data_IF_806107366739
#
_entry.id   IF_806107366739
#
_cell.length_a   1.000
_cell.length_b   1.000
_cell.length_c   1.000
_cell.angle_alpha   90.00
_cell.angle_beta   90.00
_cell.angle_gamma   90.00
#
_symmetry.space_group_name_H-M   'P 1'
#
loop_
_entity.id
_entity.type
_entity.pdbx_description
1 polymer ?
#
# COMPACT_ATOMS: atom_id res chain seq x y z
N UNK A 1 -9.34 11.85 5.10
CA UNK A 1 -10.69 11.92 6.03
C UNK A 1 -11.71 12.80 5.97
N UNK A 2 -11.79 14.22 5.67
CA UNK A 2 -12.81 15.29 5.55
C UNK A 2 -13.51 14.64 4.18
N UNK A 3 -13.43 14.28 2.74
CA UNK A 3 -14.45 14.11 1.94
C UNK A 3 -14.82 12.45 2.39
N UNK A 4 -14.68 11.57 2.93
CA UNK A 4 -15.34 10.41 3.30
C UNK A 4 -16.36 10.81 4.47
N UNK A 5 -15.96 11.75 5.62
CA UNK A 5 -17.25 11.97 5.93
C UNK A 5 -18.02 12.66 5.81
N UNK A 6 -17.64 13.59 5.20
CA UNK A 6 -18.75 14.62 4.42
C UNK A 6 -20.23 13.02 3.45
N UNK A 7 -18.96 12.21 2.56
CA UNK A 7 -19.87 11.63 1.92
C UNK A 7 -21.15 10.23 3.11
N UNK A 8 -20.87 10.01 4.08
CA UNK A 8 -21.02 8.87 5.07
C UNK A 8 -22.10 9.90 5.50
N UNK A 9 -21.61 11.09 6.25
CA UNK A 9 -22.44 11.57 7.47
C UNK A 9 -23.51 12.74 6.82
N UNK A 10 -23.60 13.47 5.68
CA UNK A 10 -24.02 14.10 5.06
C UNK A 10 -24.84 14.06 4.29
N UNK A 11 -24.08 13.08 3.19
CA UNK A 11 -24.69 12.37 1.96
C UNK A 11 -25.68 11.15 2.32
N UNK A 12 -25.30 10.67 3.49
CA UNK A 12 -26.10 9.24 3.74
C UNK A 12 -25.33 8.22 2.88
N UNK A 13 -24.30 7.65 2.38
CA UNK A 13 -23.81 7.42 1.24
C UNK A 13 -22.35 6.79 1.76
N UNK A 14 -22.02 5.70 1.23
CA UNK A 14 -20.66 5.04 1.74
C UNK A 14 -20.09 4.97 0.18
N UNK A 15 -20.16 5.87 -0.98
CA UNK A 15 -19.92 5.96 -2.35
C UNK A 15 -19.06 6.48 -1.87
N UNK A 16 -17.38 6.08 -1.52
CA UNK A 16 -16.07 7.05 -1.91
C UNK A 16 -15.28 5.94 -1.99
N UNK A 17 -14.28 6.12 -3.05
CA UNK A 17 -13.04 5.25 -3.51
C UNK A 17 -11.77 6.40 -3.58
N UNK A 18 -10.53 5.74 -3.95
CA UNK A 18 -9.41 6.04 -4.14
C UNK A 18 -8.58 5.44 -5.28
N UNK A 19 -7.32 6.09 -5.69
CA UNK A 19 -6.36 5.52 -6.61
C UNK A 19 -5.98 3.45 -6.10
N UNK A 20 -5.81 3.49 -4.62
CA UNK A 20 -5.22 2.45 -4.02
C UNK A 20 -6.35 1.26 -4.93
N UNK A 21 -7.42 1.51 -5.29
CA UNK A 21 -8.20 0.54 -5.81
C UNK A 21 -7.95 0.16 -7.33
N UNK A 22 -6.91 0.74 -7.90
CA UNK A 22 -6.44 0.32 -9.27
C UNK A 22 -4.96 -0.35 -8.60
N UNK A 23 -4.46 0.12 -7.65
CA UNK A 23 -2.59 -0.01 -7.94
C UNK A 23 -2.77 -1.58 -6.55
N UNK A 24 -3.62 -1.20 -5.79
CA UNK A 24 -2.59 -2.13 -4.72
C UNK A 24 -4.19 -2.85 -3.50
N UNK A 25 -5.29 -3.09 -4.53
CA UNK A 25 -6.40 -3.88 -4.24
C UNK A 25 -6.18 -5.02 -3.88
N UNK A 26 -5.68 -5.94 -4.52
CA UNK A 26 -5.46 -7.34 -4.80
C UNK A 26 -4.48 -7.69 -3.29
N UNK A 27 -3.41 -6.77 -3.51
CA UNK A 27 -2.33 -6.96 -2.42
C UNK A 27 -3.20 -6.93 -0.70
N UNK A 28 -3.58 -4.96 -0.76
CA UNK A 28 -4.58 -5.09 0.68
C UNK A 28 -5.53 -6.39 1.02
N UNK A 29 -6.19 -7.00 -0.22
CA UNK A 29 -6.99 -8.47 0.26
C UNK A 29 -6.48 -9.86 0.62
N UNK A 30 -5.20 -9.71 -0.02
CA UNK A 30 -4.45 -10.63 0.27
C UNK A 30 -3.67 -10.67 1.29
N UNK A 31 -3.05 -9.76 1.82
CA UNK A 31 -1.96 -9.42 2.79
C UNK A 31 -3.38 -9.67 4.41
N UNK A 32 -4.27 -8.74 4.03
CA UNK A 32 -5.46 -9.35 5.11
C UNK A 32 -5.76 -10.61 5.40
N UNK A 33 -5.70 -11.49 4.66
CA UNK A 33 -6.45 -13.01 4.71
C UNK A 33 -5.07 -13.85 5.22
N UNK A 34 -3.78 -13.22 4.78
CA UNK A 34 -2.45 -13.75 5.12
C UNK A 34 -2.00 -13.85 6.65
N UNK A 35 -2.08 -12.02 6.91
CA UNK A 35 -0.62 -11.70 7.93
C UNK A 35 -2.29 -10.81 9.16
N UNK A 36 -3.33 -10.27 8.70
CA UNK A 36 -3.66 -9.58 9.38
C UNK A 36 -3.70 -8.16 9.12
N UNK A 37 -3.07 -7.74 8.00
CA UNK A 37 -2.95 -6.32 8.11
C UNK A 37 -2.33 -6.16 6.21
N UNK A 38 -2.99 -4.58 5.85
CA UNK A 38 -2.80 -4.29 4.79
C UNK A 38 -1.76 -3.93 4.25
N UNK A 39 -0.82 -3.41 5.12
CA UNK A 39 0.36 -2.69 4.74
C UNK A 39 1.32 -3.26 4.57
N UNK A 40 2.35 -2.84 4.18
CA UNK A 40 3.75 -3.61 4.04
C UNK A 40 4.09 -3.92 5.42
N UNK A 41 4.80 -5.07 5.48
CA UNK A 41 5.35 -5.88 6.59
C UNK A 41 6.47 -5.57 7.40
N UNK A 42 6.89 -4.38 7.05
CA UNK A 42 8.25 -3.76 7.22
C UNK A 42 9.04 -2.40 6.82
N UNK A 43 9.77 -2.04 7.26
CA UNK A 43 10.01 -0.92 7.28
C UNK A 43 11.20 -0.83 6.12
N UNK A 44 11.60 0.31 5.96
CA UNK A 44 13.01 0.46 4.70
C UNK A 44 14.44 0.31 5.55
N UNK A 45 14.05 0.28 7.07
CA UNK A 45 15.53 0.11 7.98
C UNK A 45 15.43 -1.38 7.57
N UNK A 46 14.80 -2.78 7.53
CA UNK A 46 14.92 -3.67 7.77
C UNK A 46 15.22 -4.35 6.05
N UNK A 47 15.29 -3.17 5.27
CA UNK A 47 16.00 -3.65 3.82
C UNK A 47 17.60 -4.13 3.48
N UNK A 48 17.63 -2.85 4.83
CA UNK A 48 18.97 -2.75 4.78
C UNK A 48 20.14 -3.47 5.31
N UNK A 49 19.20 -4.44 6.13
CA UNK A 49 19.48 -5.42 7.33
C UNK A 49 19.76 -7.15 6.65
N UNK A 50 18.78 -6.76 5.42
CA UNK A 50 18.08 -7.60 4.84
C UNK A 50 19.22 -8.87 3.95
N UNK A 51 19.95 -9.78 4.41
CA UNK A 51 20.77 -10.55 3.28
C UNK A 51 21.02 -11.09 2.07
N UNK A 52 19.32 -10.68 1.48
CA UNK A 52 18.43 -11.00 0.32
C UNK A 52 17.43 -10.37 0.36
N UNK A 53 17.23 -9.83 -0.78
CA UNK A 53 16.19 -9.09 -1.33
C UNK A 53 15.64 -10.22 -3.08
N UNK A 54 13.68 -10.17 -2.94
CA UNK A 54 13.59 -10.38 -3.56
C UNK A 54 12.47 -9.68 -4.41
N UNK A 55 12.69 -9.50 -5.50
CA UNK A 55 11.86 -7.86 -6.04
C UNK A 55 11.31 -8.84 -7.17
N UNK A 56 10.00 -8.60 -7.00
CA UNK A 56 8.73 -9.40 -8.28
C UNK A 56 8.01 -8.12 -8.86
N UNK A 57 8.08 -7.95 -10.18
CA UNK A 57 6.95 -7.03 -10.69
C UNK A 57 7.09 -5.46 -10.69
N UNK A 58 8.25 -5.33 -9.99
CA UNK A 58 8.60 -3.69 -9.62
C UNK A 58 9.72 -3.78 -10.48
N UNK A 59 10.17 -1.74 -10.24
CA UNK A 59 11.20 -0.88 -11.03
C UNK A 59 11.26 0.13 -9.64
N UNK A 60 12.22 -0.56 -9.03
CA UNK A 60 12.57 0.61 -8.02
C UNK A 60 13.21 2.01 -8.38
N UNK A 61 14.17 1.67 -8.96
CA UNK A 61 15.19 2.96 -9.58
C UNK A 61 14.10 4.09 -10.35
N UNK A 62 12.93 3.31 -11.13
CA UNK A 62 11.78 4.50 -11.82
C UNK A 62 10.52 4.80 -10.46
N UNK A 63 10.39 4.22 -10.17
CA UNK A 63 8.94 4.27 -9.05
C UNK A 63 9.31 5.13 -7.70
N UNK A 64 10.80 4.61 -7.14
CA UNK A 64 10.96 4.79 -5.93
C UNK A 64 12.22 4.85 -5.93
N UNK A 65 13.30 5.60 -6.60
CA UNK A 65 14.08 6.31 -6.77
C UNK A 65 15.27 6.08 -5.23
N UNK A 66 14.72 6.48 -4.38
CA UNK A 66 15.80 6.92 -2.82
C UNK A 66 15.41 5.65 -2.33
N UNK A 67 14.51 4.61 -2.27
CA UNK A 67 15.02 3.26 -2.00
C UNK A 67 15.64 2.31 -3.23
N UNK A 68 15.39 2.72 -4.27
CA UNK A 68 16.38 1.62 -5.31
C UNK A 68 17.49 2.23 -5.02
N UNK A 69 18.37 3.44 -5.03
CA UNK A 69 19.27 3.42 -4.61
C UNK A 69 20.33 3.24 -3.07
N UNK A 70 19.52 2.58 -2.13
CA UNK A 70 20.25 2.36 -0.67
C UNK A 70 20.33 0.68 -0.92
#
# INVERSE_FOLDING_TARGET
YVQQKLARLLMKSNHVDHCARLCHSSSVVAMMASLGSGATSNSYADYEDAGCLMVVGSDPNSNHPVVGAR
#
